data_IF_176787777380
#
_entry.id   IF_176787777380
#
_cell.length_a   1.000
_cell.length_b   1.000
_cell.length_c   1.000
_cell.angle_alpha   90.00
_cell.angle_beta   90.00
_cell.angle_gamma   90.00
#
_symmetry.space_group_name_H-M   'P 1'
#
loop_
_entity.id
_entity.type
_entity.pdbx_description
1 polymer ?
#
# COMPACT_ATOMS: atom_id res chain seq x y z
N UNK A 1 -20.44 -10.80 15.86
CA UNK A 1 -20.60 -9.58 16.30
C UNK A 1 -21.31 -8.58 14.81
N UNK A 2 -22.57 -8.67 14.60
CA UNK A 2 -22.69 -7.78 13.08
C UNK A 2 -22.73 -6.13 13.62
N UNK A 3 -21.85 -5.34 13.17
CA UNK A 3 -21.92 -3.93 13.23
C UNK A 3 -22.68 -3.66 11.90
N UNK A 4 -23.41 -2.87 12.14
CA UNK A 4 -24.59 -1.74 10.53
C UNK A 4 -23.77 -0.82 10.57
N UNK A 5 -23.09 -0.89 9.19
CA UNK A 5 -22.30 0.11 8.43
C UNK A 5 -23.86 1.27 7.93
N UNK A 6 -24.55 0.65 7.32
CA UNK A 6 -25.55 1.50 6.73
C UNK A 6 -27.02 0.57 6.54
N UNK A 7 -28.30 1.22 6.49
CA UNK A 7 -29.73 0.39 6.27
C UNK A 7 -29.78 -0.90 5.97
N UNK A 8 -28.48 -0.85 4.76
CA UNK A 8 -28.85 -2.19 3.70
C UNK A 8 -27.76 -2.81 3.67
N UNK A 9 -26.65 -2.83 4.31
CA UNK A 9 -25.69 -3.89 4.21
C UNK A 9 -24.70 -4.74 5.58
N UNK A 10 -25.31 -5.83 5.43
CA UNK A 10 -24.89 -6.90 6.29
C UNK A 10 -23.82 -7.19 6.61
N UNK A 11 -22.60 -7.33 7.43
CA UNK A 11 -21.23 -7.88 7.43
C UNK A 11 -21.81 -9.25 8.35
N UNK A 12 -21.22 -10.03 7.73
CA UNK A 12 -20.82 -11.76 7.94
C UNK A 12 -19.40 -11.82 8.50
N UNK A 13 -18.73 -12.19 9.29
CA UNK A 13 -17.52 -12.88 9.94
C UNK A 13 -17.45 -14.20 9.48
N UNK A 14 -16.49 -14.59 8.81
CA UNK A 14 -16.28 -16.42 8.14
C UNK A 14 -15.54 -16.56 9.49
N UNK A 15 -15.76 -17.66 10.32
CA UNK A 15 -14.67 -18.29 10.86
C UNK A 15 -13.63 -18.96 10.21
N UNK A 16 -12.36 -18.41 10.90
CA UNK A 16 -11.51 -19.16 10.24
C UNK A 16 -10.47 -18.50 8.90
N UNK A 17 -11.58 -17.22 8.58
CA UNK A 17 -10.91 -16.41 7.20
C UNK A 17 -11.24 -15.58 8.07
N UNK A 18 -9.98 -14.51 7.50
CA UNK A 18 -9.59 -12.89 7.31
C UNK A 18 -10.51 -12.31 6.72
N UNK A 19 -11.69 -12.98 5.82
CA UNK A 19 -12.24 -11.94 5.02
C UNK A 19 -13.51 -11.62 5.68
N UNK A 20 -14.07 -10.41 5.07
CA UNK A 20 -15.36 -10.38 5.69
C UNK A 20 -15.94 -9.75 4.32
N UNK A 21 -17.38 -10.43 4.38
CA UNK A 21 -18.24 -10.43 3.79
C UNK A 21 -19.56 -10.08 3.56
N UNK A 22 -19.59 -8.68 2.64
CA UNK A 22 -20.69 -7.76 2.73
C UNK A 22 -21.83 -8.52 1.59
N UNK A 23 -22.85 -8.23 2.75
CA UNK A 23 -24.29 -8.87 1.88
C UNK A 23 -25.64 -7.55 1.83
N UNK A 24 -25.90 -7.44 0.87
CA UNK A 24 -26.81 -6.75 0.78
C UNK A 24 -28.21 -6.92 0.89
N UNK A 25 -29.08 -6.02 1.30
CA UNK A 25 -30.31 -6.59 2.44
C UNK A 25 -31.81 -6.91 1.00
N UNK A 26 -31.31 -6.47 0.18
CA UNK A 26 -32.34 -6.76 -1.43
C UNK A 26 -32.41 -8.52 -1.63
N UNK A 27 -31.11 -9.00 -1.26
CA UNK A 27 -30.86 -10.12 -1.08
C UNK A 27 -31.52 -11.50 -0.43
N UNK A 28 -31.38 -11.07 0.66
CA UNK A 28 -31.98 -11.42 1.92
C UNK A 28 -33.65 -11.39 2.03
N UNK A 29 -34.29 -10.21 1.21
CA UNK A 29 -35.83 -10.38 1.29
C UNK A 29 -36.31 -10.91 0.46
N UNK A 30 -35.66 -11.56 -0.68
CA UNK A 30 -36.04 -12.78 -1.64
C UNK A 30 -36.01 -14.50 -0.41
N UNK A 31 -35.27 -14.24 0.52
CA UNK A 31 -35.06 -15.45 0.86
C UNK A 31 -35.88 -15.59 2.33
N UNK A 32 -37.20 -15.97 2.67
CA UNK A 32 -37.49 -15.07 3.59
C UNK A 32 -36.85 -15.40 5.42
N UNK A 33 -37.09 -15.31 6.24
CA UNK A 33 -37.03 -15.40 7.64
C UNK A 33 -37.47 -16.57 7.99
N UNK A 34 -36.86 -17.52 7.82
CA UNK A 34 -37.35 -19.00 8.48
C UNK A 34 -36.33 -19.65 8.96
N UNK A 35 -35.69 -19.24 10.45
CA UNK A 35 -35.01 -20.15 10.86
C UNK A 35 -34.40 -21.51 10.33
N UNK A 36 -33.63 -21.21 9.52
CA UNK A 36 -32.50 -22.87 8.89
C UNK A 36 -31.55 -22.37 8.39
N UNK A 37 -30.25 -22.82 8.85
CA UNK A 37 -29.13 -22.59 8.19
C UNK A 37 -28.89 -23.26 6.60
N UNK A 38 -28.59 -22.18 5.62
CA UNK A 38 -27.93 -22.92 4.43
C UNK A 38 -27.55 -23.84 4.12
N UNK A 39 -28.20 -24.66 3.35
CA UNK A 39 -27.65 -25.95 2.92
C UNK A 39 -26.21 -25.89 2.18
N UNK A 40 -25.11 -26.17 2.71
CA UNK A 40 -24.03 -26.34 1.89
C UNK A 40 -23.89 -26.92 0.58
N UNK A 41 -23.61 -25.80 -0.40
CA UNK A 41 -23.20 -25.84 -1.60
C UNK A 41 -24.08 -25.08 -2.29
N UNK A 42 -24.87 -24.13 -1.95
CA UNK A 42 -25.65 -23.06 -3.25
C UNK A 42 -24.90 -21.69 -3.19
N UNK A 43 -23.75 -21.47 -4.12
CA UNK A 43 -22.92 -20.66 -4.65
C UNK A 43 -24.30 -19.54 -5.32
N UNK A 44 -24.66 -19.15 -4.65
CA UNK A 44 -25.65 -18.23 -5.47
C UNK A 44 -25.65 -16.64 -5.39
N UNK A 45 -24.11 -16.43 -5.33
CA UNK A 45 -23.85 -14.86 -5.39
C UNK A 45 -23.35 -13.85 -6.15
N UNK A 46 -24.56 -13.22 -7.12
CA UNK A 46 -24.28 -12.34 -8.51
C UNK A 46 -22.90 -11.27 -7.91
N UNK A 47 -22.59 -11.23 -6.75
CA UNK A 47 -21.44 -10.15 -6.52
C UNK A 47 -20.96 -10.40 -5.43
N UNK A 48 -20.26 -10.61 -4.65
CA UNK A 48 -19.27 -10.81 -3.43
C UNK A 48 -17.99 -9.78 -3.48
N UNK A 49 -18.21 -8.35 -2.50
CA UNK A 49 -17.05 -7.44 -2.02
C UNK A 49 -16.53 -8.14 -1.08
N UNK A 50 -15.39 -8.92 -1.62
CA UNK A 50 -14.08 -8.75 -0.34
C UNK A 50 -13.41 -7.86 -0.28
N UNK A 51 -13.80 -7.34 0.76
CA UNK A 51 -13.44 -6.26 1.64
C UNK A 51 -12.26 -6.25 2.45
N UNK A 52 -10.86 -6.15 1.68
CA UNK A 52 -9.67 -6.23 2.23
C UNK A 52 -9.22 -5.53 3.87
N UNK A 53 -9.88 -5.82 4.73
CA UNK A 53 -10.13 -4.72 5.83
C UNK A 53 -8.99 -4.57 6.88
N UNK A 54 -7.72 -5.38 5.99
CA UNK A 54 -6.53 -5.43 6.53
C UNK A 54 -5.06 -4.99 5.80
N UNK A 55 -5.64 -4.10 4.72
CA UNK A 55 -4.48 -4.40 3.84
C UNK A 55 -4.07 -2.84 3.93
N UNK A 56 -2.27 -2.91 4.54
CA UNK A 56 -1.96 -1.97 4.68
C UNK A 56 -0.78 -1.38 3.39
N UNK A 57 -0.92 0.95 3.35
CA UNK A 57 -0.16 0.71 2.17
C UNK A 57 1.47 0.85 2.45
N UNK A 58 1.86 0.57 1.53
CA UNK A 58 3.55 0.82 1.83
C UNK A 58 3.74 2.33 1.01
N UNK A 59 4.04 3.37 1.54
CA UNK A 59 4.12 4.07 0.16
C UNK A 59 5.73 4.32 0.37
N UNK A 60 6.71 4.09 -1.22
CA UNK A 60 7.58 4.03 -1.55
C UNK A 60 7.86 5.88 -1.66
N UNK A 61 9.17 6.33 -1.23
CA UNK A 61 9.52 7.72 -1.44
C UNK A 61 10.23 7.54 -2.81
N UNK A 62 10.76 8.47 -3.26
CA UNK A 62 11.71 8.76 -4.70
C UNK A 62 12.50 8.43 -4.39
N UNK A 63 13.75 8.12 -3.50
CA UNK A 63 15.09 8.28 -3.32
C UNK A 63 15.07 6.28 -2.44
N UNK A 64 14.02 6.28 -2.29
CA UNK A 64 13.79 4.75 -2.10
C UNK A 64 13.81 4.08 -3.18
N UNK A 65 13.51 4.26 -4.33
CA UNK A 65 13.67 3.78 -5.35
C UNK A 65 14.90 3.47 -6.02
N UNK A 66 15.65 4.83 -5.49
CA UNK A 66 16.61 4.22 -6.65
C UNK A 66 17.86 3.18 -6.04
N UNK A 67 17.31 2.85 -4.57
CA UNK A 67 18.13 1.98 -3.55
C UNK A 67 18.72 0.59 -4.54
N UNK A 68 17.57 -0.03 -5.35
CA UNK A 68 18.12 -1.34 -6.01
C UNK A 68 19.26 -1.13 -6.93
N UNK A 69 19.32 -0.03 -8.02
CA UNK A 69 20.18 0.55 -8.61
C UNK A 69 21.63 1.01 -8.01
N UNK A 70 21.45 1.83 -6.81
CA UNK A 70 23.00 2.42 -6.26
C UNK A 70 23.50 1.31 -4.99
N UNK A 71 22.75 0.09 -4.58
CA UNK A 71 23.13 -1.06 -3.26
C UNK A 71 23.18 -2.02 -3.90
N UNK A 72 22.58 -2.61 -4.94
CA UNK A 72 22.13 -3.74 -5.58
C UNK A 72 21.44 -4.26 -4.35
N UNK A 73 20.00 -3.63 -3.70
CA UNK A 73 19.50 -4.43 -2.88
C UNK A 73 17.75 -4.92 -3.34
N UNK A 74 17.56 -5.95 -3.40
CA UNK A 74 16.05 -6.07 -3.87
C UNK A 74 15.13 -5.35 -2.41
N UNK A 75 15.21 -4.10 -2.79
CA UNK A 75 13.79 -3.70 -1.82
C UNK A 75 12.00 -4.26 -1.50
N UNK A 76 11.74 -5.25 -2.77
CA UNK A 76 10.81 -5.38 -2.32
C UNK A 76 10.62 -6.91 -2.10
N UNK A 77 11.53 -7.34 -2.08
CA UNK A 77 11.63 -8.81 -1.52
C UNK A 77 12.34 -8.77 0.36
N UNK A 78 12.92 -7.62 0.44
CA UNK A 78 13.53 -6.87 1.81
C UNK A 78 12.13 -6.57 2.39
N UNK A 79 11.32 -5.87 1.95
CA UNK A 79 10.12 -5.40 2.30
C UNK A 79 9.30 -6.41 2.96
N UNK A 80 9.31 -7.59 2.09
CA UNK A 80 8.40 -8.74 1.98
C UNK A 80 8.68 -9.25 3.37
N UNK A 81 10.13 -9.50 3.70
CA UNK A 81 10.52 -10.44 4.85
C UNK A 81 11.04 -9.50 6.34
N UNK A 82 10.17 -8.49 5.94
CA UNK A 82 10.66 -7.13 7.31
C UNK A 82 9.13 -7.11 7.70
N UNK A 83 7.89 -7.42 6.83
CA UNK A 83 6.32 -6.97 7.68
C UNK A 83 5.77 -8.39 7.28
N UNK A 84 4.83 -8.73 8.43
CA UNK A 84 3.73 -10.09 8.18
C UNK A 84 2.66 -9.55 8.12
N UNK A 85 2.71 -8.66 7.67
CA UNK A 85 1.03 -8.08 7.24
C UNK A 85 0.62 -8.25 5.65
N UNK A 86 -0.58 -8.16 5.24
CA UNK A 86 -0.74 -7.89 3.80
C UNK A 86 -0.80 -6.48 3.37
N UNK A 87 -0.09 -5.88 2.04
CA UNK A 87 0.40 -4.50 2.20
C UNK A 87 0.18 -4.99 0.49
N UNK A 88 -0.30 -3.15 0.09
CA UNK A 88 0.10 -2.84 -1.08
C UNK A 88 1.28 -1.63 -1.43
N UNK A 89 1.78 -1.98 -2.39
CA UNK A 89 3.01 -0.53 -2.92
C UNK A 89 2.44 0.77 -3.37
N UNK A 90 2.60 1.72 -3.23
CA UNK A 90 2.45 2.70 -3.40
C UNK A 90 3.19 3.65 -3.53
N UNK A 91 3.17 4.75 -4.72
CA UNK A 91 4.30 5.87 -4.74
C UNK A 91 3.31 7.42 -4.60
N UNK A 92 3.54 8.51 -4.57
CA UNK A 92 2.81 9.29 -5.06
C UNK A 92 3.50 10.00 -6.80
N UNK A 93 2.30 10.16 -7.25
CA UNK A 93 2.24 10.50 -8.46
C UNK A 93 3.70 12.01 -9.13
N UNK A 94 3.56 12.56 -8.53
CA UNK A 94 4.74 13.29 -8.88
C UNK A 94 6.39 12.81 -8.43
N UNK A 95 6.62 11.64 -7.83
CA UNK A 95 7.70 10.54 -7.77
C UNK A 95 7.90 10.13 -9.37
N UNK A 96 6.76 9.90 -10.21
CA UNK A 96 7.27 9.85 -11.65
C UNK A 96 8.04 10.61 -11.80
N UNK A 97 7.95 11.86 -12.26
CA UNK A 97 8.14 13.43 -12.74
C UNK A 97 9.50 13.63 -12.08
N UNK A 98 10.41 13.41 -11.08
CA UNK A 98 11.22 13.56 -10.23
C UNK A 98 11.97 12.54 -11.22
N UNK A 99 11.51 11.14 -10.83
CA UNK A 99 12.57 10.22 -11.54
C UNK A 99 12.80 10.96 -13.38
N UNK A 100 11.65 11.38 -13.70
CA UNK A 100 11.97 11.68 -15.34
C UNK A 100 13.21 12.47 -15.47
N UNK A 101 12.86 13.36 -14.27
CA UNK A 101 13.77 15.21 -14.00
C UNK A 101 15.26 14.74 -13.91
N UNK A 102 14.95 13.25 -13.43
CA UNK A 102 16.53 13.28 -13.14
C UNK A 102 17.05 12.30 -14.15
N UNK A 103 16.50 11.74 -14.77
CA UNK A 103 17.27 11.14 -16.29
C UNK A 103 17.27 11.75 -17.19
N UNK A 104 16.31 12.53 -17.30
CA UNK A 104 16.62 13.96 -18.80
C UNK A 104 17.07 15.25 -18.32
N UNK A 105 17.92 15.21 -16.80
CA UNK A 105 18.82 16.08 -16.72
C UNK A 105 20.18 15.78 -16.83
N UNK A 106 20.75 16.36 -17.86
CA UNK A 106 22.14 16.11 -18.46
C UNK A 106 23.30 16.31 -17.71
N UNK A 107 23.09 17.19 -15.91
CA UNK A 107 23.88 17.74 -15.54
C UNK A 107 23.79 16.29 -14.22
N UNK A 108 22.81 15.48 -14.20
CA UNK A 108 23.09 14.15 -13.81
C UNK A 108 24.58 13.10 -13.80
N UNK A 109 24.86 12.85 -12.73
CA UNK A 109 25.93 11.45 -13.07
C UNK A 109 24.82 10.51 -13.86
N UNK A 110 25.89 9.75 -14.61
CA UNK A 110 25.28 8.79 -15.59
C UNK A 110 24.62 7.68 -14.85
N UNK A 111 25.43 7.34 -13.50
CA UNK A 111 24.76 6.42 -12.60
C UNK A 111 23.72 6.59 -11.89
N UNK A 112 23.18 7.92 -11.48
CA UNK A 112 22.13 8.48 -10.80
C UNK A 112 20.70 8.47 -12.22
N UNK A 113 21.19 8.70 -13.20
CA UNK A 113 20.21 8.32 -14.51
C UNK A 113 19.94 6.60 -14.49
N UNK A 114 20.70 5.83 -14.84
CA UNK A 114 20.91 4.46 -14.75
C UNK A 114 19.85 3.95 -13.64
N UNK A 115 20.26 4.51 -11.90
CA UNK A 115 19.25 4.06 -11.40
C UNK A 115 17.88 4.60 -11.25
N UNK A 116 17.32 5.75 -11.86
CA UNK A 116 16.57 5.93 -12.06
C UNK A 116 15.54 5.44 -13.22
N UNK A 117 16.16 5.35 -14.60
CA UNK A 117 15.42 4.39 -15.18
C UNK A 117 15.19 2.66 -14.19
N UNK A 118 15.97 2.37 -13.38
CA UNK A 118 15.57 0.97 -12.94
C UNK A 118 14.10 1.29 -12.16
N UNK A 119 14.27 2.42 -11.02
CA UNK A 119 12.86 2.32 -10.41
C UNK A 119 11.65 3.13 -10.94
N UNK A 120 12.51 3.75 -12.42
CA UNK A 120 10.61 3.67 -13.09
C UNK A 120 10.24 2.22 -13.68
N UNK A 121 11.35 1.22 -14.34
CA UNK A 121 10.91 0.20 -14.71
C UNK A 121 10.11 -0.97 -13.46
N UNK A 122 10.69 -0.72 -11.88
CA UNK A 122 10.26 -1.23 -11.30
C UNK A 122 8.84 -0.70 -10.65
N UNK A 123 8.78 0.59 -11.03
CA UNK A 123 7.52 0.81 -10.62
C UNK A 123 6.31 0.51 -11.70
N UNK A 124 6.52 0.10 -12.89
CA UNK A 124 6.03 -1.01 -14.14
C UNK A 124 5.57 -2.39 -13.76
N UNK A 125 6.98 -2.99 -13.18
CA UNK A 125 7.00 -4.19 -13.26
C UNK A 125 6.30 -5.23 -12.06
N UNK A 126 5.71 -3.73 -10.93
CA UNK A 126 5.54 -4.16 -9.46
C UNK A 126 4.21 -3.56 -9.97
N UNK A 127 3.81 -3.23 -10.31
CA UNK A 127 2.29 -2.72 -10.45
C UNK A 127 1.75 -1.68 -9.85
N UNK A 128 2.81 -0.69 -9.08
CA UNK A 128 2.73 -0.09 -8.04
C UNK A 128 1.54 1.08 -8.30
N UNK A 129 1.23 0.94 -6.98
CA UNK A 129 -0.29 2.07 -6.89
C UNK A 129 0.46 3.58 -7.03
N UNK A 130 -0.41 4.48 -7.29
CA UNK A 130 -0.27 5.56 -7.20
C UNK A 130 -1.11 6.59 -7.34
N UNK A 131 -0.67 7.74 -5.92
CA UNK A 131 -1.80 8.28 -4.85
C UNK A 131 -1.33 9.97 -5.41
N UNK A 132 -2.54 10.48 -6.15
CA UNK A 132 -2.79 11.73 -6.59
C UNK A 132 -2.35 12.96 -5.38
N UNK A 133 -1.68 13.80 -5.22
CA UNK A 133 -1.43 14.81 -4.55
C UNK A 133 -1.57 16.13 -5.35
N UNK A 134 -2.33 17.21 -4.75
CA UNK A 134 -2.27 18.29 -4.66
C UNK A 134 -1.32 19.13 -4.26
N UNK A 135 -0.05 18.48 -3.52
CA UNK A 135 1.13 19.72 -2.26
C UNK A 135 2.07 19.23 -3.41
N UNK A 136 2.64 20.61 -3.66
CA UNK A 136 3.85 20.45 -4.43
C UNK A 136 4.85 19.98 -4.59
N UNK A 137 5.22 19.62 -3.03
CA UNK A 137 6.07 18.54 -2.39
C UNK A 137 5.58 17.57 -2.15
N UNK A 138 6.62 16.39 -2.51
CA UNK A 138 6.06 14.77 -2.33
C UNK A 138 6.38 14.70 -0.63
N UNK A 139 6.91 14.96 -0.06
CA UNK A 139 7.30 14.51 1.25
C UNK A 139 5.97 15.19 2.07
N UNK A 140 5.35 16.59 1.84
CA UNK A 140 4.45 16.64 2.42
C UNK A 140 3.24 15.97 2.20
N UNK A 141 2.89 15.15 0.65
CA UNK A 141 1.78 14.92 0.12
C UNK A 141 2.27 13.20 0.74
N UNK A 142 3.20 13.00 1.43
CA UNK A 142 3.57 11.22 1.94
C UNK A 142 3.23 11.69 3.53
N UNK A 143 3.12 12.61 4.32
CA UNK A 143 2.61 13.19 5.65
C UNK A 143 1.69 13.43 5.46
N UNK A 144 1.02 13.67 4.54
CA UNK A 144 -0.46 14.47 4.28
C UNK A 144 -1.21 12.97 4.51
N UNK A 145 -1.01 11.80 3.32
CA UNK A 145 -1.55 10.51 2.81
C UNK A 145 -1.16 9.84 4.07
N UNK A 146 -0.31 10.01 4.98
CA UNK A 146 0.40 8.90 5.60
C UNK A 146 -0.78 8.72 7.07
N UNK A 147 -1.38 7.37 7.60
CA UNK A 147 -1.95 7.18 8.37
C UNK A 147 -1.29 6.14 9.48
N UNK A 148 -2.35 5.40 10.35
CA UNK A 148 -1.95 4.40 11.05
C UNK A 148 -1.94 3.16 10.41
N UNK A 149 -2.23 2.82 9.46
CA UNK A 149 -2.48 1.67 8.56
C UNK A 149 -1.19 2.07 7.39
N UNK A 150 -0.79 3.26 7.49
CA UNK A 150 0.45 3.23 6.21
C UNK A 150 1.67 3.03 6.85
N UNK A 151 2.55 2.22 6.20
CA UNK A 151 4.26 2.04 6.33
C UNK A 151 4.80 2.97 5.17
N UNK A 152 5.97 4.12 5.57
CA UNK A 152 6.77 4.80 4.86
C UNK A 152 8.04 4.20 4.58
N UNK A 153 8.65 3.88 3.33
CA UNK A 153 10.02 3.39 3.06
C UNK A 153 10.55 4.91 2.39
N UNK A 154 11.34 5.74 3.73
CA UNK A 154 12.26 6.58 3.14
C UNK A 154 13.34 6.56 4.22
N UNK A 155 14.60 7.05 3.34
CA UNK A 155 15.98 7.17 4.50
C UNK A 155 16.04 8.73 4.67
N UNK A 156 15.14 9.59 4.13
CA UNK A 156 14.90 10.95 4.59
C UNK A 156 15.25 11.41 5.88
N UNK A 157 16.11 11.99 7.27
CA UNK A 157 16.14 12.43 8.54
C UNK A 157 14.82 13.09 8.62
N UNK A 158 14.54 14.50 7.91
CA UNK A 158 13.12 14.94 8.48
C UNK A 158 12.08 14.86 8.15
N UNK A 159 11.56 13.67 7.19
CA UNK A 159 10.84 13.08 6.75
C UNK A 159 9.75 11.89 7.68
N UNK A 160 10.90 11.23 8.14
CA UNK A 160 10.98 10.49 9.52
C UNK A 160 10.93 11.06 9.97
N UNK A 161 11.38 12.18 11.01
CA UNK A 161 11.23 12.70 12.01
C UNK A 161 9.45 13.51 12.04
N UNK A 162 8.61 13.76 10.93
CA UNK A 162 7.59 14.41 10.94
C UNK A 162 6.63 13.26 10.98
N UNK A 163 6.64 11.89 10.37
CA UNK A 163 6.27 10.15 10.62
C UNK A 163 6.08 10.02 11.66
N UNK A 164 7.62 10.05 12.48
CA UNK A 164 7.16 9.63 13.72
C UNK A 164 6.32 9.87 14.46
N UNK A 165 5.71 11.60 14.11
CA UNK A 165 5.69 12.42 15.45
C UNK A 165 3.46 12.12 14.91
N UNK A 166 3.03 11.49 13.97
CA UNK A 166 2.37 10.61 13.61
C UNK A 166 1.83 9.21 14.02
N UNK A 167 3.41 8.65 14.54
CA UNK A 167 2.94 7.39 14.88
C UNK A 167 3.11 6.39 13.60
N UNK A 168 3.36 7.07 12.18
CA UNK A 168 3.32 5.74 11.00
C UNK A 168 4.39 5.20 11.25
N UNK A 169 4.26 3.90 10.84
CA UNK A 169 5.80 2.45 10.75
C UNK A 169 6.64 3.28 9.80
N UNK A 170 8.01 3.52 9.52
CA UNK A 170 9.19 3.68 8.62
C UNK A 170 9.89 2.48 8.09
N UNK A 171 10.31 2.06 6.97
CA UNK A 171 11.38 1.38 6.34
C UNK A 171 12.20 2.45 6.47
N UNK A 172 13.45 1.83 6.96
CA UNK A 172 14.80 2.37 6.15
C UNK A 172 15.99 1.71 6.03
N UNK A 173 16.87 2.31 4.84
CA UNK A 173 18.11 1.44 4.80
C UNK A 173 19.19 1.72 5.98
N UNK A 174 19.35 0.88 6.37
CA UNK A 174 20.26 0.47 7.34
C UNK A 174 21.67 -0.05 7.50
N UNK A 175 22.97 0.46 7.39
CA UNK A 175 24.02 -0.07 6.88
C UNK A 175 24.78 0.04 5.62
N UNK A 176 23.45 0.43 4.73
CA UNK A 176 23.44 0.52 3.13
C UNK A 176 23.74 -1.17 2.45
N UNK A 177 22.77 -1.75 3.76
CA UNK A 177 23.18 -3.17 2.96
C UNK A 177 21.62 -4.16 3.29
N UNK A 178 20.97 -3.33 4.26
CA UNK A 178 19.38 -4.42 4.32
C UNK A 178 18.13 -3.03 4.90
N UNK A 179 17.31 -3.51 4.92
CA UNK A 179 16.32 -2.84 5.54
C UNK A 179 15.99 -2.71 6.45
N UNK A 180 15.23 -1.73 7.37
CA UNK A 180 14.88 -2.12 9.09
C UNK A 180 13.04 -1.32 9.28
N UNK A 181 12.96 -1.55 10.13
CA UNK A 181 11.52 -0.96 10.31
C UNK A 181 11.76 -0.10 11.50
N UNK A 182 11.07 0.70 12.18
CA UNK A 182 11.06 1.41 12.78
C UNK A 182 9.62 1.87 13.35
#
# INVERSE_FOLDING_TARGET
MVKYINKNIFIDYVPGSHNLVLREARTLLSFGYAGSNPAPGVNRFKKSYLFDVNMKKVILDTNFLLIPGEFKIDIFTEIRCLVDFQYKFFIIDKTIDELNKIIEDKKSKVKDRENAKIGLELIKLKEIGKIKSDKRYVDDAIVKKSDKDTVVATSDRELKRRLKKKGVKIIFLKKKQFLALE
#
